data_IF_176852231658
#
_entry.id   IF_176852231658
#
_cell.length_a   1.000
_cell.length_b   1.000
_cell.length_c   1.000
_cell.angle_alpha   90.00
_cell.angle_beta   90.00
_cell.angle_gamma   90.00
#
_symmetry.space_group_name_H-M   'P 1'
#
loop_
_entity.id
_entity.type
_entity.pdbx_description
1 polymer ?
#
# COMPACT_ATOMS: atom_id res chain seq x y z
N UNK A 1 5.03 4.61 8.12
CA UNK A 1 4.01 2.77 7.93
C UNK A 1 4.90 1.75 7.50
N UNK A 2 4.09 0.41 8.25
CA UNK A 2 4.59 -0.44 7.89
C UNK A 2 4.97 -1.22 6.37
N UNK A 3 4.30 -0.83 5.86
CA UNK A 3 4.39 -1.53 4.11
C UNK A 3 5.11 -0.86 3.21
N UNK A 4 5.33 0.72 3.31
CA UNK A 4 6.41 1.51 2.87
C UNK A 4 8.11 0.59 3.50
N UNK A 5 7.90 0.80 4.66
CA UNK A 5 9.21 0.00 5.60
C UNK A 5 9.62 -1.47 5.07
N UNK A 6 8.60 -2.22 4.66
CA UNK A 6 9.08 -3.56 4.34
C UNK A 6 9.79 -4.27 3.01
N UNK A 7 8.68 -3.13 1.96
CA UNK A 7 8.60 -3.05 0.74
C UNK A 7 10.35 -2.38 -0.09
N UNK A 8 10.39 -1.32 1.03
CA UNK A 8 12.15 -0.58 0.71
C UNK A 8 12.94 -1.36 1.29
N UNK A 9 12.63 -1.91 2.54
CA UNK A 9 13.65 -3.08 3.08
C UNK A 9 13.95 -4.20 2.46
N UNK A 10 12.72 -5.01 1.58
CA UNK A 10 12.43 -6.22 1.28
C UNK A 10 12.80 -7.36 1.71
N UNK A 11 12.26 -6.59 2.93
CA UNK A 11 11.55 -7.61 4.03
C UNK A 11 10.83 -7.71 5.14
N UNK A 12 10.21 -8.27 5.29
CA UNK A 12 8.91 -8.23 6.55
C UNK A 12 9.57 -7.29 7.79
N UNK A 13 8.71 -6.35 8.84
CA UNK A 13 8.83 -6.02 9.75
C UNK A 13 9.88 -7.16 10.77
N UNK A 14 8.86 -8.19 10.72
CA UNK A 14 9.58 -9.28 11.95
C UNK A 14 11.01 -9.91 11.42
N UNK A 15 11.35 -9.63 10.32
CA UNK A 15 12.86 -10.03 9.20
C UNK A 15 12.47 -11.93 9.25
N UNK A 16 11.22 -12.01 8.52
CA UNK A 16 11.31 -13.46 8.05
C UNK A 16 10.95 -13.91 7.42
N UNK A 17 9.93 -12.78 6.28
CA UNK A 17 10.04 -12.97 5.02
C UNK A 17 10.53 -12.06 4.50
N UNK A 18 10.80 -12.10 2.78
CA UNK A 18 11.88 -11.53 1.99
C UNK A 18 10.99 -10.97 0.72
N UNK A 19 10.98 -9.79 0.45
CA UNK A 19 10.03 -9.24 -0.23
C UNK A 19 10.99 -8.36 -1.31
N UNK A 20 9.99 -8.44 -2.82
CA UNK A 20 10.75 -7.94 -4.11
C UNK A 20 10.46 -6.31 -3.44
N UNK A 21 11.19 -5.31 -3.74
CA UNK A 21 11.51 -4.07 -3.74
C UNK A 21 11.13 -3.49 -5.04
N UNK A 22 9.95 -2.55 -5.10
CA UNK A 22 9.28 -2.09 -6.01
C UNK A 22 10.89 -1.34 -6.28
N UNK A 23 10.98 -0.54 -7.91
CA UNK A 23 11.29 0.33 -8.49
C UNK A 23 11.24 2.22 -7.95
N UNK A 24 10.20 2.09 -7.49
CA UNK A 24 9.89 3.54 -6.32
C UNK A 24 11.14 3.76 -5.19
N UNK A 25 11.19 5.01 -5.16
CA UNK A 25 11.64 5.41 -3.99
C UNK A 25 10.90 6.02 -3.15
N UNK A 26 10.36 4.60 -2.13
CA UNK A 26 9.16 4.87 -1.79
C UNK A 26 9.76 5.65 0.24
N UNK A 27 9.19 6.89 -0.13
CA UNK A 27 9.74 7.59 1.00
C UNK A 27 9.07 7.81 2.39
N UNK A 28 9.52 7.93 3.27
CA UNK A 28 8.46 7.94 5.09
C UNK A 28 7.62 9.16 4.99
N UNK A 29 8.50 10.48 4.07
CA UNK A 29 7.26 11.66 4.10
C UNK A 29 6.10 11.08 2.95
N UNK A 30 6.35 9.97 1.79
CA UNK A 30 5.27 10.22 1.19
C UNK A 30 4.14 9.25 1.61
N UNK A 31 4.92 8.49 2.26
CA UNK A 31 3.46 7.77 3.44
C UNK A 31 2.72 8.74 3.83
N UNK A 32 3.19 9.59 4.78
CA UNK A 32 2.35 10.71 5.42
C UNK A 32 1.83 12.18 4.34
N UNK A 33 1.91 12.00 2.89
CA UNK A 33 1.24 12.67 2.46
C UNK A 33 0.65 11.93 1.38
N UNK A 34 0.56 10.34 1.50
CA UNK A 34 -0.26 9.00 1.19
C UNK A 34 -1.84 9.74 2.01
N UNK A 35 -1.40 9.63 3.46
CA UNK A 35 -2.58 9.71 4.30
C UNK A 35 -3.32 11.22 4.53
N UNK A 36 -2.88 11.90 4.51
CA UNK A 36 -3.07 13.39 3.87
C UNK A 36 -3.86 13.14 2.82
N UNK A 37 -3.05 12.98 2.10
CA UNK A 37 -4.27 13.00 0.23
C UNK A 37 -5.07 12.28 0.55
N UNK A 38 -5.08 10.93 1.35
CA UNK A 38 -6.73 10.22 1.53
C UNK A 38 -7.57 11.18 2.34
N UNK A 39 -6.69 11.33 3.47
CA UNK A 39 -7.79 12.40 4.37
C UNK A 39 -8.74 13.58 3.50
N UNK A 40 -7.96 14.02 2.80
CA UNK A 40 -8.19 15.56 1.97
C UNK A 40 -9.59 14.55 1.05
N UNK A 41 -8.91 13.84 0.14
CA UNK A 41 -10.10 13.35 -0.24
C UNK A 41 -11.51 12.95 -0.20
N UNK A 42 -11.44 12.35 1.18
CA UNK A 42 -12.70 12.05 2.20
C UNK A 42 -13.20 13.13 2.20
N UNK A 43 -12.96 14.01 2.98
CA UNK A 43 -13.31 15.21 3.03
C UNK A 43 -13.61 15.83 2.04
N UNK A 44 -13.14 16.14 0.72
CA UNK A 44 -13.90 17.58 -0.36
C UNK A 44 -14.37 16.11 -1.10
N UNK A 45 -14.11 14.51 -1.39
CA UNK A 45 -15.13 13.40 -2.63
C UNK A 45 -15.84 12.90 -1.98
N UNK A 46 -15.48 12.72 -0.87
CA UNK A 46 -16.10 11.34 0.13
C UNK A 46 -17.07 12.08 1.30
N UNK A 47 -17.68 11.13 2.28
CA UNK A 47 -18.51 11.72 3.47
C UNK A 47 -17.66 11.65 4.31
N UNK A 48 -16.16 12.67 4.23
CA UNK A 48 -15.50 13.17 5.14
C UNK A 48 -15.26 11.44 5.96
N UNK A 49 -15.49 10.32 5.50
CA UNK A 49 -14.67 9.02 6.13
C UNK A 49 -13.54 8.61 5.60
N UNK A 50 -11.91 8.14 6.07
CA UNK A 50 -11.29 7.89 5.45
C UNK A 50 -11.74 5.94 5.11
N UNK A 51 -12.16 5.55 3.99
CA UNK A 51 -12.95 3.98 3.37
C UNK A 51 -11.10 3.42 3.42
N UNK A 52 -10.78 1.81 3.52
CA UNK A 52 -10.35 1.41 3.16
C UNK A 52 -9.76 1.36 1.64
N UNK A 53 -10.87 1.86 0.62
CA UNK A 53 -10.61 2.43 -0.63
C UNK A 53 -9.79 3.60 -0.77
N UNK A 54 -10.05 4.40 -0.29
CA UNK A 54 -9.04 5.30 -0.40
C UNK A 54 -7.86 5.09 -0.22
N UNK A 55 -7.22 4.46 0.80
CA UNK A 55 -6.36 4.15 1.23
C UNK A 55 -5.27 3.15 0.13
N UNK A 56 -5.92 2.13 -0.32
CA UNK A 56 -6.10 1.09 -1.11
C UNK A 56 -5.46 2.20 -2.31
N UNK A 57 -6.30 2.67 -2.80
CA UNK A 57 -5.57 4.11 -3.88
C UNK A 57 -4.49 4.95 -3.88
N UNK A 58 -4.59 5.55 -2.85
CA UNK A 58 -3.39 6.31 -2.09
C UNK A 58 -1.94 5.30 -2.67
N UNK A 59 -2.20 4.13 -1.96
CA UNK A 59 -1.14 3.04 -1.74
C UNK A 59 -0.26 2.65 -2.61
N UNK A 60 -1.53 2.40 -3.87
CA UNK A 60 -1.14 2.34 -4.96
C UNK A 60 -0.39 3.22 -5.72
N UNK A 61 -0.80 3.86 -6.09
CA UNK A 61 -0.39 5.28 -6.43
C UNK A 61 0.97 5.97 -5.78
N UNK A 62 1.17 5.48 -4.84
CA UNK A 62 2.76 5.59 -4.04
C UNK A 62 3.69 4.87 -4.18
N UNK A 63 3.40 3.46 -4.36
CA UNK A 63 3.90 2.10 -4.89
C UNK A 63 4.08 1.91 -6.23
N UNK A 64 3.25 2.00 -6.91
CA UNK A 64 3.32 1.38 -8.49
C UNK A 64 3.36 2.63 -9.02
N UNK A 65 5.05 3.06 -9.33
CA UNK A 65 5.52 3.98 -10.37
C UNK A 65 5.38 3.48 -11.89
N UNK A 66 5.87 1.95 -11.89
CA UNK A 66 6.18 1.81 -13.05
C UNK A 66 5.17 0.70 -13.29
N UNK A 67 4.15 0.68 -13.92
CA UNK A 67 2.37 0.14 -13.99
C UNK A 67 2.54 -1.21 -14.36
N UNK A 68 3.69 -2.13 -14.71
CA UNK A 68 4.56 -3.34 -15.52
C UNK A 68 5.40 -3.80 -14.27
N UNK A 69 6.54 -3.24 -13.84
CA UNK A 69 7.47 -3.55 -13.12
C UNK A 69 6.79 -3.87 -11.45
N UNK A 70 6.14 -2.75 -11.51
CA UNK A 70 6.01 -2.54 -9.89
C UNK A 70 4.41 -2.99 -9.23
N UNK A 71 4.08 -3.48 -10.41
CA UNK A 71 2.53 -4.16 -10.15
C UNK A 71 2.45 -5.69 -10.15
N UNK A 72 3.26 -5.93 -10.44
CA UNK A 72 4.01 -7.64 -9.77
C UNK A 72 4.53 -7.77 -8.64
N UNK A 73 4.96 -6.51 -8.22
CA UNK A 73 5.81 -6.63 -7.49
C UNK A 73 4.45 -6.71 -6.12
N UNK A 74 3.65 -5.65 -6.46
CA UNK A 74 2.86 -5.33 -5.63
C UNK A 74 1.50 -5.89 -5.06
N UNK A 75 1.16 -6.76 -5.97
CA UNK A 75 0.39 -8.23 -6.28
C UNK A 75 0.88 -9.43 -5.19
N UNK A 76 2.27 -9.33 -5.41
CA UNK A 76 2.80 -10.87 -5.08
C UNK A 76 2.79 -10.08 -3.36
N UNK A 77 3.21 -9.14 -3.27
CA UNK A 77 3.00 -8.23 -1.62
C UNK A 77 1.93 -8.51 -1.41
N UNK A 78 0.72 -8.22 -1.88
CA UNK A 78 -0.65 -8.53 -1.47
C UNK A 78 -0.90 -9.77 -1.12
N UNK A 79 -0.99 -11.05 -2.11
CA UNK A 79 -1.20 -12.13 -1.59
C UNK A 79 -0.41 -12.88 -0.51
N UNK A 80 1.07 -12.83 -0.21
CA UNK A 80 1.87 -13.27 0.25
C UNK A 80 1.73 -12.73 1.67
N UNK A 81 1.85 -11.59 1.97
CA UNK A 81 2.06 -10.87 3.17
C UNK A 81 0.69 -9.98 3.70
N UNK A 82 0.05 -9.07 2.89
CA UNK A 82 -1.41 -8.75 3.37
C UNK A 82 -2.83 -9.25 3.24
N UNK A 83 -2.55 -10.66 2.73
CA UNK A 83 -3.81 -11.76 2.67
C UNK A 83 -3.33 -12.75 4.17
N UNK A 84 -2.32 -12.98 4.70
CA UNK A 84 -1.66 -13.69 5.88
C UNK A 84 -2.00 -12.72 7.26
N UNK A 85 -2.39 -11.56 6.94
CA UNK A 85 -2.53 -10.39 8.17
C UNK A 85 -4.04 -10.31 8.18
N UNK A 86 -4.70 -11.52 9.23
CA UNK A 86 -5.94 -10.93 9.59
C UNK A 86 -6.87 -9.82 10.17
N UNK A 87 -5.64 -8.82 10.47
CA UNK A 87 -6.33 -7.32 10.83
C UNK A 87 -6.31 -6.56 9.45
N UNK A 88 -5.80 -6.92 8.59
CA UNK A 88 -5.49 -6.28 7.25
C UNK A 88 -6.84 -7.04 5.78
N UNK A 89 -7.66 -7.42 6.19
CA UNK A 89 -8.74 -8.27 5.18
C UNK A 89 -9.06 -7.44 4.60
N UNK A 90 -9.68 -6.29 5.20
CA UNK A 90 -10.70 -5.23 4.27
C UNK A 90 -9.63 -4.07 3.65
N UNK A 91 -8.26 -3.94 3.93
CA UNK A 91 -7.36 -3.47 3.16
C UNK A 91 -6.85 -3.99 1.80
N UNK A 92 -6.57 -5.77 2.46
CA UNK A 92 -6.61 -6.47 1.16
C UNK A 92 -7.60 -6.70 -0.14
N UNK A 93 -8.69 -6.49 0.61
CA UNK A 93 -9.72 -6.76 -0.48
C UNK A 93 -10.02 -5.10 -1.25
N UNK A 94 -9.89 -4.18 -0.89
CA UNK A 94 -10.03 -2.98 -1.28
C UNK A 94 -8.83 -2.77 -2.24
N UNK A 95 -7.44 -3.15 -2.03
CA UNK A 95 -6.46 -3.25 -2.82
C UNK A 95 -6.82 -4.09 -4.54
N UNK A 96 -7.35 -5.28 -4.00
CA UNK A 96 -7.96 -6.35 -4.83
C UNK A 96 -9.27 -5.84 -6.19
N UNK A 97 -9.32 -4.85 -5.71
CA UNK A 97 -11.03 -4.44 -6.31
C UNK A 97 -9.96 -3.20 -7.21
N UNK A 98 -9.10 -2.41 -6.87
CA UNK A 98 -7.97 -1.40 -8.23
C UNK A 98 -7.41 -2.08 -8.90
N UNK A 99 -6.50 -3.21 -8.67
CA UNK A 99 -5.88 -4.19 -9.37
C UNK A 99 -6.48 -5.31 -10.00
#
# INVERSE_FOLDING_TARGET
>A
MQIFRELRNGLTVDGKTKIKSPTSTLSTAEAISVINNGMALAGHFGDGVLHPRDIAASLIGAVVKDPVQDDVVWREYLETIVKERSDWNDLYRACREIV
#
